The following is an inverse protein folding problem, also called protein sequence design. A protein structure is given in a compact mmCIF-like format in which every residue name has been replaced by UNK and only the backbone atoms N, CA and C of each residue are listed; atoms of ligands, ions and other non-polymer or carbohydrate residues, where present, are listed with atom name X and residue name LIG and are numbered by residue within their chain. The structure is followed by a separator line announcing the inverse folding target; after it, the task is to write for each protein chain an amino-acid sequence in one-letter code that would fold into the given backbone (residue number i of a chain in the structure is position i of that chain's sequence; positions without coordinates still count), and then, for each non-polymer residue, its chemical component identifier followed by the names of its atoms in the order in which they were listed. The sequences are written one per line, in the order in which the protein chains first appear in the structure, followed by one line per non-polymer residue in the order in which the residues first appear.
data_IF_764593402930
#
_entry.id   IF_764593402930
#
_cell.length_a   1.000
_cell.length_b   1.000
_cell.length_c   1.000
_cell.angle_alpha   90.00
_cell.angle_beta   90.00
_cell.angle_gamma   90.00
#
_symmetry.space_group_name_H-M   'P 1'
#
loop_
_entity.id
_entity.type
_entity.pdbx_description
1 polymer ?
#
# COMPACT_ATOMS: atom_id res chain seq x y z
N UNK A 1 37.90 19.72 -29.60
CA UNK A 1 37.07 20.23 -28.47
C UNK A 1 35.75 19.54 -28.67
N UNK A 2 35.39 17.81 -29.00
CA UNK A 2 34.17 18.00 -29.31
C UNK A 2 33.57 16.23 -28.96
N UNK A 3 34.11 15.90 -27.86
CA UNK A 3 33.96 14.40 -27.19
C UNK A 3 33.28 14.73 -25.72
N UNK A 4 33.26 15.81 -24.89
CA UNK A 4 32.50 16.04 -23.89
C UNK A 4 31.15 16.24 -22.95
N UNK A 5 30.90 16.55 -24.26
CA UNK A 5 29.14 16.30 -23.90
C UNK A 5 28.65 15.18 -24.09
N UNK A 6 28.59 13.98 -23.81
CA UNK A 6 28.46 12.96 -23.78
C UNK A 6 28.45 12.23 -22.11
N UNK A 7 29.08 12.95 -21.06
CA UNK A 7 29.36 12.86 -20.01
C UNK A 7 28.16 13.00 -19.13
N UNK A 8 27.43 14.23 -19.61
CA UNK A 8 26.23 15.03 -18.68
C UNK A 8 25.00 14.37 -18.67
N UNK A 9 24.66 13.19 -19.93
CA UNK A 9 23.62 13.42 -20.06
C UNK A 9 22.70 11.76 -18.95
N UNK A 10 23.92 11.37 -18.45
CA UNK A 10 23.36 9.93 -17.37
C UNK A 10 23.41 10.19 -16.06
N UNK A 11 23.46 11.78 -15.66
CA UNK A 11 23.19 12.37 -13.94
C UNK A 11 21.89 12.75 -13.73
N UNK A 12 20.87 12.70 -15.23
CA UNK A 12 19.36 12.53 -14.99
C UNK A 12 18.20 12.21 -15.06
N UNK A 13 18.59 10.56 -14.88
CA UNK A 13 17.89 9.23 -14.53
C UNK A 13 17.69 9.00 -13.39
N UNK A 14 18.48 9.46 -11.90
CA UNK A 14 18.75 8.92 -10.55
C UNK A 14 17.57 9.94 -9.92
N UNK A 15 16.39 10.50 -10.66
CA UNK A 15 14.97 10.41 -9.89
C UNK A 15 13.89 9.28 -10.50
N UNK A 16 14.80 8.32 -9.80
CA UNK A 16 14.00 6.98 -9.42
C UNK A 16 13.01 7.64 -8.35
N UNK A 17 11.55 7.57 -8.35
CA UNK A 17 10.64 7.16 -7.65
C UNK A 17 10.98 7.35 -6.10
N UNK A 18 10.84 8.82 -6.18
CA UNK A 18 10.45 9.05 -4.64
C UNK A 18 8.98 8.78 -4.59
N UNK A 19 8.35 7.01 -4.27
CA UNK A 19 7.34 7.17 -3.54
C UNK A 19 7.09 8.12 -2.99
N UNK A 20 5.39 8.93 -3.56
CA UNK A 20 5.09 10.18 -2.54
C UNK A 20 4.00 9.20 -1.84
N UNK A 21 4.26 9.57 -0.93
CA UNK A 21 3.70 9.38 0.62
C UNK A 21 1.94 9.69 -0.19
N UNK A 22 0.98 9.27 -0.16
CA UNK A 22 -0.48 9.46 -0.53
C UNK A 22 -1.38 8.41 0.80
N UNK A 23 -2.48 9.19 0.62
CA UNK A 23 -3.69 8.84 1.45
C UNK A 23 -4.14 7.43 0.85
N UNK A 24 -4.36 6.15 1.76
CA UNK A 24 -4.98 5.30 1.19
C UNK A 24 -6.16 4.63 2.40
N UNK A 25 -7.10 4.00 1.75
CA UNK A 25 -8.34 3.49 2.85
C UNK A 25 -8.02 2.04 2.74
N UNK A 26 -8.16 1.13 3.72
CA UNK A 26 -7.84 -0.24 3.82
C UNK A 26 -9.67 -0.84 3.93
N UNK A 27 -10.12 -1.87 3.43
CA UNK A 27 -11.35 -2.23 3.06
C UNK A 27 -11.43 -3.52 3.70
N UNK A 28 -11.91 -3.53 5.03
CA UNK A 28 -11.63 -4.75 5.33
C UNK A 28 -13.42 -5.35 4.81
N UNK A 29 -14.02 -6.50 4.59
CA UNK A 29 -15.00 -6.81 4.85
C UNK A 29 -14.50 -8.12 5.43
N UNK A 30 -15.96 -8.32 6.59
CA UNK A 30 -16.18 -9.57 7.22
C UNK A 30 -17.65 -10.26 6.89
N UNK A 31 -17.30 -11.57 6.67
CA UNK A 31 -18.30 -12.24 6.05
C UNK A 31 -18.61 -13.33 7.21
N UNK A 32 -20.04 -13.33 8.33
CA UNK A 32 -19.87 -14.21 8.53
C UNK A 32 -21.76 -15.17 8.45
N UNK A 33 -21.58 -16.32 7.86
CA UNK A 33 -22.54 -16.75 7.74
C UNK A 33 -23.28 -15.77 6.51
N UNK A 34 -24.85 -15.10 6.20
CA UNK A 34 -25.25 -14.82 5.50
C UNK A 34 -24.87 -13.34 4.90
N UNK A 35 -24.28 -12.67 6.42
CA UNK A 35 -23.94 -11.61 6.53
C UNK A 35 -22.93 -10.80 6.46
N UNK A 36 -22.43 -9.79 5.48
CA UNK A 36 -21.34 -9.00 5.36
C UNK A 36 -21.52 -7.66 6.11
N UNK A 37 -20.61 -7.10 6.76
CA UNK A 37 -19.92 -6.01 7.31
C UNK A 37 -18.89 -5.54 6.80
N UNK A 38 -19.10 -4.46 5.90
CA UNK A 38 -17.33 -3.53 5.89
C UNK A 38 -17.03 -2.28 6.68
N UNK A 39 -15.93 -2.49 6.90
CA UNK A 39 -14.77 -1.79 7.83
C UNK A 39 -13.95 -1.03 6.54
N UNK A 40 -13.85 0.39 6.96
CA UNK A 40 -13.22 1.11 6.39
C UNK A 40 -11.85 1.83 7.31
N UNK A 41 -10.80 1.55 7.10
CA UNK A 41 -9.71 2.04 7.53
C UNK A 41 -8.55 3.28 6.84
N UNK A 42 -8.93 4.40 7.36
CA UNK A 42 -8.05 5.31 6.90
C UNK A 42 -6.42 5.54 7.06
N UNK A 43 -5.54 5.46 6.04
CA UNK A 43 -3.92 5.17 6.13
C UNK A 43 -3.45 6.63 5.87
N UNK A 44 -3.54 7.96 6.19
CA UNK A 44 -3.16 9.01 5.66
C UNK A 44 -1.65 9.27 5.34
N UNK A 45 -1.05 9.54 4.75
CA UNK A 45 0.44 9.83 4.49
C UNK A 45 1.24 8.60 4.62
N UNK A 46 1.09 7.39 4.08
CA UNK A 46 1.98 6.31 3.82
C UNK A 46 2.68 5.71 2.26
N UNK A 47 3.66 5.29 2.79
CA UNK A 47 3.93 4.94 1.22
C UNK A 47 3.09 3.44 1.16
N UNK A 48 2.83 2.98 -0.59
CA UNK A 48 2.21 1.89 -0.83
C UNK A 48 2.12 0.94 -0.19
N UNK A 49 3.62 0.48 0.00
CA UNK A 49 4.46 -0.82 0.75
C UNK A 49 3.96 -0.90 2.37
N UNK A 50 4.05 0.31 3.31
CA UNK A 50 3.52 0.70 4.28
C UNK A 50 2.17 0.35 4.89
N UNK A 51 1.38 0.82 3.37
CA UNK A 51 -0.37 1.07 3.87
C UNK A 51 -0.27 -0.61 3.59
N UNK A 52 0.14 -1.37 2.51
CA UNK A 52 -0.10 -2.75 2.38
C UNK A 52 -0.06 -3.20 3.73
N UNK A 53 1.36 -3.19 4.49
CA UNK A 53 1.72 -3.89 5.09
C UNK A 53 0.78 -3.45 6.47
N UNK A 54 0.47 -2.60 6.44
CA UNK A 54 -0.82 -1.92 7.86
C UNK A 54 -2.12 -2.61 7.04
N UNK A 55 -2.51 -2.92 5.92
CA UNK A 55 -3.93 -3.76 5.72
C UNK A 55 -4.03 -4.70 5.98
N UNK A 56 -3.18 -5.96 5.55
CA UNK A 56 -2.76 -7.16 6.25
C UNK A 56 -2.69 -7.31 7.77
N UNK A 57 -2.43 -5.90 8.35
CA UNK A 57 -2.21 -6.38 9.82
C UNK A 57 -3.55 -6.36 10.29
N UNK A 58 -4.57 -5.48 9.96
CA UNK A 58 -5.93 -5.65 10.24
C UNK A 58 -6.53 -6.61 9.47
N UNK A 59 -6.11 -7.44 8.30
CA UNK A 59 -6.99 -8.63 8.01
C UNK A 59 -6.55 -9.79 9.21
N UNK A 60 -4.93 -10.03 9.69
CA UNK A 60 -4.53 -11.09 10.11
C UNK A 60 -4.78 -10.71 11.78
N UNK A 61 -5.12 -9.69 12.18
CA UNK A 61 -5.51 -9.20 14.00
C UNK A 61 -7.20 -9.87 13.93
N UNK A 62 -7.82 -9.58 12.36
CA UNK A 62 -9.54 -9.88 12.11
C UNK A 62 -9.34 -11.61 12.58
N UNK A 63 -8.63 -11.95 11.69
CA UNK A 63 -9.02 -13.36 11.39
C UNK A 63 -7.94 -14.26 12.47
N UNK A 64 -6.91 -13.95 13.71
CA UNK A 64 -6.55 -14.47 14.56
C UNK A 64 -7.46 -15.37 15.35
N UNK A 65 -9.14 -14.67 15.56
CA UNK A 65 -9.65 -15.44 16.46
C UNK A 65 -11.03 -16.09 15.19
N UNK A 66 -11.02 -15.95 13.89
CA UNK A 66 -11.73 -16.43 12.84
C UNK A 66 -11.41 -16.84 11.63
N UNK A 67 -10.48 -17.51 11.39
CA UNK A 67 -9.45 -17.14 10.07
C UNK A 67 -10.10 -17.22 9.12
N UNK A 68 -10.26 -16.71 7.99
CA UNK A 68 -10.29 -16.64 6.91
C UNK A 68 -12.11 -15.58 6.26
N UNK A 69 -12.82 -15.19 7.69
CA UNK A 69 -14.25 -14.79 7.94
C UNK A 69 -13.68 -13.16 7.61
N UNK A 70 -12.23 -12.13 7.38
CA UNK A 70 -12.24 -11.38 7.03
C UNK A 70 -11.30 -11.15 6.02
N UNK A 71 -11.55 -10.46 4.83
CA UNK A 71 -10.58 -9.89 3.74
C UNK A 71 -10.26 -8.52 3.78
N UNK A 72 -8.99 -7.80 3.45
CA UNK A 72 -8.81 -6.60 3.46
C UNK A 72 -8.11 -6.05 2.27
N UNK A 73 -8.36 -5.13 1.60
CA UNK A 73 -7.86 -4.65 0.16
C UNK A 73 -7.70 -3.03 0.69
N UNK A 74 -6.54 -2.54 -0.07
CA UNK A 74 -6.53 -0.97 -0.12
C UNK A 74 -6.67 -0.43 -1.63
#
# INVERSE_FOLDING_TARGET
MKKIIIAAAVLFSTFAFTSCKRDYICKCTTTVGPVETTDNHDLPNQYHHDAEQACQRFEDDANASAPGTTNCNL
#
